data_IF_114272473516
#
_entry.id   IF_114272473516
#
_cell.length_a   1.000
_cell.length_b   1.000
_cell.length_c   1.000
_cell.angle_alpha   90.00
_cell.angle_beta   90.00
_cell.angle_gamma   90.00
#
_symmetry.space_group_name_H-M   'P 1'
#
loop_
_entity.id
_entity.type
_entity.pdbx_description
1 polymer ?
#
# COMPACT_ATOMS: atom_id res chain seq x y z
N UNK A 1 -1.76 7.79 0.22
CA UNK A 1 -0.86 8.45 -1.34
C UNK A 1 -0.78 7.19 -2.62
N UNK A 2 0.13 6.97 -1.64
CA UNK A 2 0.94 5.33 -2.38
C UNK A 2 -0.33 4.40 -3.35
N UNK A 3 -1.47 4.39 -3.12
CA UNK A 3 -2.46 3.09 -3.80
C UNK A 3 -3.04 4.26 -4.60
N UNK A 4 -3.04 5.59 -4.42
CA UNK A 4 -3.03 6.69 -5.76
C UNK A 4 -2.32 7.32 -6.57
N UNK A 5 -1.22 6.72 -6.28
CA UNK A 5 -0.20 6.64 -7.42
C UNK A 5 -0.05 5.52 -7.90
N UNK A 6 -0.60 4.52 -7.78
CA UNK A 6 -0.51 3.43 -8.21
C UNK A 6 -1.83 3.17 -9.53
N UNK A 7 -2.52 3.59 -9.07
CA UNK A 7 -3.85 3.85 -10.12
C UNK A 7 -3.44 4.84 -10.86
N UNK A 8 -2.52 5.81 -10.74
CA UNK A 8 -2.10 7.17 -11.82
C UNK A 8 -1.42 6.49 -12.96
N UNK A 9 -0.27 5.46 -11.74
CA UNK A 9 0.44 4.98 -13.19
C UNK A 9 -0.48 3.76 -14.10
N UNK A 10 -0.96 2.78 -13.86
CA UNK A 10 -1.99 2.67 -14.46
C UNK A 10 -2.54 3.59 -15.60
N UNK A 11 -3.37 4.21 -15.13
CA UNK A 11 -3.32 4.92 -16.23
C UNK A 11 -2.64 5.49 -17.54
N UNK A 12 -1.86 6.02 -16.80
CA UNK A 12 -0.62 6.28 -17.88
C UNK A 12 -0.02 5.26 -18.90
N UNK A 13 -0.48 3.94 -18.52
CA UNK A 13 -0.15 3.17 -19.11
C UNK A 13 -0.79 2.67 -20.34
N UNK A 14 -2.01 3.17 -20.14
CA UNK A 14 -3.29 2.93 -21.06
C UNK A 14 -2.80 4.48 -22.36
N UNK A 15 -3.20 3.75 -23.42
CA UNK A 15 -3.21 5.00 -24.50
C UNK A 15 -3.83 5.61 -24.85
N UNK A 16 -3.50 6.95 -24.89
CA UNK A 16 -4.20 8.32 -25.02
C UNK A 16 -6.13 8.38 -25.52
N UNK A 17 -6.16 7.28 -26.58
CA UNK A 17 -6.93 7.32 -27.25
C UNK A 17 -8.50 5.99 -26.02
N UNK A 18 -7.81 4.78 -25.80
CA UNK A 18 -8.55 3.98 -24.60
C UNK A 18 -9.72 4.30 -24.33
N UNK A 19 -10.67 4.22 -24.11
CA UNK A 19 -11.76 4.22 -23.57
C UNK A 19 -11.97 4.26 -22.20
N UNK A 20 -11.17 3.45 -21.41
CA UNK A 20 -10.99 2.95 -19.97
C UNK A 20 -10.05 4.10 -19.50
N UNK A 21 -9.42 4.97 -20.01
CA UNK A 21 -8.78 6.40 -19.53
C UNK A 21 -9.47 7.12 -18.76
N UNK A 22 -10.76 7.49 -19.79
CA UNK A 22 -11.23 8.60 -18.74
C UNK A 22 -12.11 8.20 -17.50
N UNK A 23 -12.38 7.27 -17.66
CA UNK A 23 -13.16 5.93 -16.74
C UNK A 23 -12.35 5.94 -15.28
N UNK A 24 -10.70 5.56 -15.47
CA UNK A 24 -10.48 5.46 -14.76
C UNK A 24 -10.05 6.56 -14.08
N UNK A 25 -9.53 7.59 -14.34
CA UNK A 25 -9.32 9.07 -14.44
C UNK A 25 -10.13 9.28 -13.47
N UNK A 26 -11.90 9.04 -13.88
CA UNK A 26 -12.81 9.37 -12.90
C UNK A 26 -13.28 8.39 -11.53
N UNK A 27 -12.45 7.44 -11.67
CA UNK A 27 -12.53 6.36 -10.51
C UNK A 27 -11.38 7.01 -9.26
N UNK A 28 -10.53 7.62 -10.00
CA UNK A 28 -9.21 8.31 -8.90
C UNK A 28 -9.75 9.54 -8.38
N UNK A 29 -10.43 10.17 -8.96
CA UNK A 29 -11.09 11.50 -8.07
C UNK A 29 -12.36 10.70 -7.59
N UNK A 30 -12.89 9.99 -7.80
CA UNK A 30 -13.99 9.48 -6.60
C UNK A 30 -13.46 8.64 -5.57
N UNK A 31 -12.52 8.28 -5.86
CA UNK A 31 -11.94 7.72 -4.52
C UNK A 31 -11.23 8.28 -3.42
N UNK A 32 -10.67 9.87 -4.05
CA UNK A 32 -10.03 10.97 -3.24
C UNK A 32 -11.08 11.62 -2.74
N UNK A 33 -12.02 11.97 -3.16
CA UNK A 33 -13.61 12.27 -2.22
C UNK A 33 -13.59 11.73 -1.84
N UNK A 34 -13.96 10.32 -2.10
CA UNK A 34 -14.51 9.36 -0.60
C UNK A 34 -13.65 9.01 0.68
N UNK A 35 -12.77 9.15 0.32
CA UNK A 35 -11.75 8.51 1.54
C UNK A 35 -11.26 10.16 1.57
N UNK A 36 -11.57 11.41 1.69
CA UNK A 36 -11.25 12.00 1.99
C UNK A 36 -11.32 12.53 3.40
N UNK A 37 -9.91 13.14 3.92
CA UNK A 37 -9.49 12.87 5.05
C UNK A 37 -8.92 11.53 5.87
N UNK A 38 -8.82 10.62 5.07
CA UNK A 38 -8.16 9.51 4.96
C UNK A 38 -7.27 8.55 4.55
N UNK A 39 -6.73 9.90 3.66
CA UNK A 39 -5.84 9.58 2.86
C UNK A 39 -4.66 9.66 3.54
N UNK A 40 -3.49 9.00 4.09
CA UNK A 40 -2.25 9.05 4.40
C UNK A 40 -1.26 9.02 3.42
N UNK A 41 -0.23 10.23 3.80
CA UNK A 41 0.74 10.91 3.27
C UNK A 41 1.90 10.67 3.27
N UNK A 42 3.08 10.06 2.28
CA UNK A 42 4.22 9.89 2.55
C UNK A 42 5.34 10.63 3.24
N UNK A 43 5.11 10.17 4.73
CA UNK A 43 6.29 11.34 5.40
C UNK A 43 7.52 10.85 5.87
N UNK A 44 8.33 11.28 6.31
CA UNK A 44 9.78 11.19 6.92
C UNK A 44 9.67 10.04 7.43
N UNK A 45 9.12 9.88 8.50
CA UNK A 45 9.11 9.01 9.22
C UNK A 45 8.66 8.02 9.04
N UNK A 46 7.95 8.10 7.49
CA UNK A 46 7.80 6.15 7.06
C UNK A 46 8.41 6.01 6.22
N UNK A 47 9.32 7.21 5.35
CA UNK A 47 10.33 6.87 4.63
C UNK A 47 11.32 6.40 5.52
N UNK A 48 12.05 6.81 6.08
CA UNK A 48 13.45 6.47 7.23
C UNK A 48 12.45 4.87 7.89
N UNK A 49 11.34 4.60 8.47
CA UNK A 49 11.24 3.38 8.91
C UNK A 49 11.42 2.51 6.80
N UNK A 50 10.86 2.69 6.48
CA UNK A 50 10.92 2.07 4.88
C UNK A 50 12.91 1.43 4.77
N UNK A 51 13.44 2.43 5.01
CA UNK A 51 14.78 2.50 5.06
C UNK A 51 15.32 1.17 5.65
N UNK A 52 15.02 1.44 6.91
CA UNK A 52 15.39 0.74 7.80
C UNK A 52 14.45 -1.25 7.69
N UNK A 53 13.17 -1.28 7.13
CA UNK A 53 12.48 -2.56 7.23
C UNK A 53 13.48 -3.11 6.01
N UNK A 54 13.76 -2.39 4.66
CA UNK A 54 14.10 -2.88 3.65
C UNK A 54 15.78 -3.37 3.65
N UNK A 55 16.47 -2.12 4.16
CA UNK A 55 17.67 -3.34 4.88
C UNK A 55 17.75 -4.50 5.56
N UNK A 56 16.80 -4.73 6.60
CA UNK A 56 16.50 -5.78 7.34
C UNK A 56 16.27 -7.14 6.23
N UNK A 57 15.05 -6.34 6.17
CA UNK A 57 14.55 -7.63 4.95
C UNK A 57 16.02 -8.05 4.07
N UNK A 58 16.50 -7.36 3.36
CA UNK A 58 17.65 -7.59 2.15
C UNK A 58 19.13 -8.70 3.11
N UNK A 59 18.96 -8.29 4.62
CA UNK A 59 20.36 -9.14 5.01
C UNK A 59 19.43 -10.40 5.19
N UNK A 60 18.34 -10.31 6.14
CA UNK A 60 17.91 -12.19 5.97
C UNK A 60 17.32 -12.24 4.93
N UNK A 61 16.65 -12.15 4.23
CA UNK A 61 16.51 -12.98 2.52
C UNK A 61 17.48 -13.22 1.48
N UNK A 62 18.55 -12.26 1.46
CA UNK A 62 19.32 -11.88 0.42
C UNK A 62 18.69 -11.35 -0.66
N UNK A 63 17.57 -10.83 -0.41
CA UNK A 63 16.79 -10.08 -1.42
C UNK A 63 16.43 -8.60 -1.37
N UNK A 64 16.83 -7.67 -2.12
CA UNK A 64 15.46 -6.30 -1.95
C UNK A 64 13.73 -6.92 -1.92
N UNK A 65 13.24 -6.22 -0.92
CA UNK A 65 11.34 -6.21 -1.07
C UNK A 65 10.79 -5.21 -2.14
N UNK A 66 10.03 -5.51 -2.53
CA UNK A 66 9.47 -4.14 -3.29
C UNK A 66 9.49 -3.08 -2.40
N UNK A 67 9.68 -2.16 -3.25
CA UNK A 67 9.70 -0.70 -2.86
C UNK A 67 8.51 -0.52 -2.26
N UNK A 68 7.21 -0.60 -3.38
CA UNK A 68 6.12 0.08 -2.99
C UNK A 68 5.30 -0.52 -1.87
N UNK A 69 5.47 -2.63 -1.84
CA UNK A 69 5.22 -3.15 -0.70
C UNK A 69 5.34 -2.89 0.34
N UNK A 70 6.68 -2.54 0.60
CA UNK A 70 7.43 -2.00 2.12
C UNK A 70 7.30 -0.79 2.43
N UNK A 71 7.07 0.31 1.38
CA UNK A 71 6.38 1.39 1.62
C UNK A 71 5.25 1.40 2.59
N UNK A 72 3.74 0.50 1.75
CA UNK A 72 2.94 0.44 2.47
C UNK A 72 3.26 -0.63 3.59
N UNK A 73 3.57 -0.92 4.07
CA UNK A 73 3.75 -1.93 5.86
C UNK A 73 4.32 -0.96 6.25
N UNK A 74 5.31 0.46 5.83
CA UNK A 74 5.72 1.09 6.78
C UNK A 74 4.47 2.09 7.41
N UNK A 75 3.94 2.41 6.35
CA UNK A 75 2.63 3.29 6.09
C UNK A 75 2.06 2.50 7.56
N UNK A 76 1.74 1.57 7.12
CA UNK A 76 0.61 1.03 8.53
C UNK A 76 1.11 0.76 9.66
N UNK A 77 2.76 0.53 9.65
CA UNK A 77 3.19 0.63 11.17
C UNK A 77 3.17 1.98 11.75
N UNK A 78 3.34 2.62 10.96
CA UNK A 78 3.50 4.24 11.32
C UNK A 78 2.13 4.88 11.93
N UNK A 79 0.97 4.40 11.45
CA UNK A 79 -0.03 4.29 11.77
C UNK A 79 -1.04 3.76 12.83
N UNK A 80 -0.14 2.63 13.01
CA UNK A 80 -0.44 1.31 13.90
C UNK A 80 -2.06 1.14 13.44
N UNK A 81 -1.98 0.65 12.03
CA UNK A 81 -2.76 0.38 11.12
C UNK A 81 -2.89 -1.41 10.81
N UNK A 82 -3.54 -1.88 10.13
CA UNK A 82 -3.81 -3.11 9.42
C UNK A 82 -3.31 -2.95 7.69
N UNK A 83 -2.12 -4.00 7.40
CA UNK A 83 -2.10 -3.91 5.70
C UNK A 83 -3.08 -4.44 5.34
N UNK A 84 -4.02 -4.05 4.79
CA UNK A 84 -4.98 -5.36 3.92
C UNK A 84 -4.42 -5.79 2.30
N UNK A 85 -4.01 -6.74 2.63
CA UNK A 85 -3.24 -7.29 1.08
C UNK A 85 -3.59 -8.50 1.01
N UNK A 86 -3.88 -9.26 -0.50
CA UNK A 86 -3.88 -10.74 -0.69
C UNK A 86 -2.11 -10.84 -1.09
N UNK A 87 -1.62 -10.25 -0.94
CA UNK A 87 0.00 -10.91 -1.19
C UNK A 87 0.84 -10.72 0.41
N UNK A 88 0.47 -11.67 1.44
CA UNK A 88 0.61 -11.77 2.76
C UNK A 88 2.06 -12.56 2.43
N UNK A 89 2.18 -13.28 2.39
CA UNK A 89 3.83 -13.72 1.86
C UNK A 89 4.72 -12.23 1.91
N UNK A 90 4.69 -11.47 0.92
CA UNK A 90 5.34 -10.20 0.47
C UNK A 90 5.69 -9.09 1.73
N UNK A 91 5.18 -9.03 3.10
CA UNK A 91 4.78 -8.03 3.38
C UNK A 91 4.58 -8.49 4.67
N UNK A 92 4.71 -9.87 4.60
CA UNK A 92 4.95 -10.10 6.47
C UNK A 92 5.96 -10.43 7.38
N UNK A 93 6.80 -10.63 6.87
CA UNK A 93 8.07 -10.16 7.38
C UNK A 93 8.64 -8.55 7.75
N UNK A 94 7.78 -7.88 7.22
CA UNK A 94 8.00 -6.21 7.99
C UNK A 94 7.79 -5.98 9.01
N UNK A 95 6.70 -6.77 9.77
CA UNK A 95 6.42 -6.70 11.32
C UNK A 95 4.91 -5.87 10.63
N UNK A 96 4.28 -5.46 10.12
CA UNK A 96 3.16 -4.78 9.64
C UNK A 96 2.10 -6.36 10.07
N UNK A 97 1.26 -5.63 11.00
CA UNK A 97 -0.08 -6.26 10.99
C UNK A 97 -0.55 -6.48 9.62
N UNK A 98 -0.90 -7.88 8.90
CA UNK A 98 -2.03 -7.94 7.82
C UNK A 98 -2.78 -8.56 7.96
N UNK A 99 -3.94 -8.13 6.86
CA UNK A 99 -5.45 -8.68 6.99
C UNK A 99 -5.68 -9.21 5.62
N UNK A 100 -5.73 -10.02 4.93
CA UNK A 100 -6.25 -10.88 3.97
C UNK A 100 -7.83 -10.78 4.04
N UNK A 101 -8.30 -9.69 3.02
CA UNK A 101 -9.40 -9.76 3.18
C UNK A 101 -10.50 -10.94 2.65
N UNK A 102 -10.13 -11.85 1.72
CA UNK A 102 -10.03 -13.00 0.71
C UNK A 102 -9.97 -14.23 1.53
N UNK A 103 -9.15 -13.81 3.08
CA UNK A 103 -9.27 -15.75 3.84
C UNK A 103 -8.98 -15.28 5.09
N UNK A 104 -9.23 -14.22 6.19
CA UNK A 104 -8.72 -14.32 7.43
C UNK A 104 -10.58 -13.55 7.58
N UNK A 105 -10.62 -13.92 9.20
CA UNK A 105 -11.87 -13.54 9.58
C UNK A 105 -11.73 -12.04 9.83
N UNK A 106 -12.68 -11.08 9.75
CA UNK A 106 -12.43 -9.62 10.30
C UNK A 106 -12.79 -9.28 11.91
N UNK A 107 -13.47 -10.65 12.77
CA UNK A 107 -13.60 -10.54 13.73
C UNK A 107 -12.31 -10.63 14.94
N UNK A 108 -11.26 -11.64 13.96
CA UNK A 108 -9.81 -11.40 14.75
C UNK A 108 -9.55 -10.00 14.35
N UNK A 109 -9.51 -9.17 13.71
CA UNK A 109 -8.69 -8.09 13.71
C UNK A 109 -9.73 -7.04 14.21
N UNK A 110 -9.77 -6.76 15.30
CA UNK A 110 -10.64 -5.32 15.65
C UNK A 110 -9.66 -4.40 15.36
N UNK A 111 -10.87 -3.24 15.33
CA UNK A 111 -10.15 -1.94 15.14
C UNK A 111 -9.70 -1.31 16.33
N UNK A 112 -8.29 -0.79 15.94
CA UNK A 112 -7.10 0.16 16.78
C UNK A 112 -7.61 1.44 17.03
#
# INVERSE_FOLDING_TARGET
MLTLAEYQKGIQHLSPGEKLRPRQQQAVIALEARFSGRILSVSDPIVLRWGTISGELKRLTGHSPSAIDTLLASTAIEHSLYLATRNVSDVSRSGAAVFNPWKDDPARFPLK
#
